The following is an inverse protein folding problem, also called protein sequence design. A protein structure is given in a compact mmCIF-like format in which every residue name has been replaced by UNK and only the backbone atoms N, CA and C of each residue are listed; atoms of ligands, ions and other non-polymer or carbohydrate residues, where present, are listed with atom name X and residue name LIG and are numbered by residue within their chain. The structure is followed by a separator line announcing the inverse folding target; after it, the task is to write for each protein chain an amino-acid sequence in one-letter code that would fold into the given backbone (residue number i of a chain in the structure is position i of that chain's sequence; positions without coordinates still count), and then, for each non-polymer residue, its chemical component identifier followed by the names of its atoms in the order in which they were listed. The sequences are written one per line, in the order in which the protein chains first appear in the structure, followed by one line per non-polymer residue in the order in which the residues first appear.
data_IF_059453464154
#
_entry.id   IF_059453464154
#
_cell.length_a   1.000
_cell.length_b   1.000
_cell.length_c   1.000
_cell.angle_alpha   90.00
_cell.angle_beta   90.00
_cell.angle_gamma   90.00
#
_symmetry.space_group_name_H-M   'P 1'
#
loop_
_entity.id
_entity.type
_entity.pdbx_description
1 polymer ?
#
# COMPACT_ATOMS: atom_id res chain seq x y z
N UNK A 1 -40.41 -22.70 -7.39
CA UNK A 1 -39.01 -22.26 -7.28
C UNK A 1 -38.50 -22.94 -6.30
N UNK A 2 -37.49 -24.11 -6.35
CA UNK A 2 -36.86 -24.84 -5.66
C UNK A 2 -35.76 -24.35 -4.90
N UNK A 3 -34.94 -24.22 -4.14
CA UNK A 3 -33.83 -23.58 -3.46
C UNK A 3 -32.71 -24.62 -4.13
N UNK A 4 -32.63 -26.16 -4.22
CA UNK A 4 -31.75 -26.57 -5.22
C UNK A 4 -31.74 -26.10 -6.67
N UNK A 5 -32.59 -25.78 -7.23
CA UNK A 5 -32.64 -25.38 -8.37
C UNK A 5 -31.89 -24.24 -9.11
N UNK A 6 -31.87 -22.67 -7.63
CA UNK A 6 -31.31 -21.60 -7.81
C UNK A 6 -29.69 -21.77 -7.50
N UNK A 7 -29.74 -22.81 -6.49
CA UNK A 7 -28.17 -23.41 -6.18
C UNK A 7 -27.16 -23.81 -7.17
N UNK A 8 -28.13 -24.99 -8.15
CA UNK A 8 -27.55 -24.92 -9.31
C UNK A 8 -27.04 -24.15 -10.41
N UNK A 9 -27.76 -23.18 -11.00
CA UNK A 9 -27.70 -21.74 -11.75
C UNK A 9 -26.77 -20.89 -11.13
N UNK A 10 -26.96 -21.02 -9.82
CA UNK A 10 -25.68 -19.98 -9.52
C UNK A 10 -24.38 -20.67 -9.66
N UNK A 11 -23.81 -21.84 -9.53
CA UNK A 11 -23.14 -23.20 -9.51
C UNK A 11 -22.16 -22.90 -10.61
N UNK A 12 -23.60 -22.98 -11.80
CA UNK A 12 -22.96 -23.00 -13.32
C UNK A 12 -22.51 -21.69 -13.61
N UNK A 13 -22.68 -20.55 -13.12
CA UNK A 13 -22.76 -19.07 -13.44
C UNK A 13 -21.18 -18.52 -12.72
N UNK A 14 -20.77 -19.11 -11.70
CA UNK A 14 -19.03 -19.33 -11.32
C UNK A 14 -18.40 -20.13 -12.13
N UNK A 15 -18.67 -21.30 -12.35
CA UNK A 15 -17.79 -22.15 -13.33
C UNK A 15 -17.47 -21.04 -14.64
N UNK A 16 -18.62 -20.54 -15.20
CA UNK A 16 -18.49 -20.24 -16.52
C UNK A 16 -17.64 -18.38 -16.35
N UNK A 17 -17.41 -18.06 -15.18
CA UNK A 17 -17.05 -17.29 -14.74
C UNK A 17 -15.72 -17.40 -14.85
N UNK A 18 -15.33 -18.49 -14.38
CA UNK A 18 -13.48 -18.89 -14.49
C UNK A 18 -13.06 -19.42 -15.12
N UNK A 19 -13.82 -20.45 -16.18
CA UNK A 19 -14.05 -20.66 -17.66
C UNK A 19 -13.56 -20.20 -18.75
N UNK A 20 -13.73 -18.60 -18.35
CA UNK A 20 -13.48 -17.30 -19.22
C UNK A 20 -12.20 -17.08 -19.19
N UNK A 21 -11.64 -17.48 -19.83
CA UNK A 21 -9.63 -16.98 -19.58
C UNK A 21 -9.89 -15.79 -19.50
N UNK A 22 -9.23 -15.22 -18.06
CA UNK A 22 -8.12 -14.30 -17.99
C UNK A 22 -7.63 -13.30 -19.02
N UNK A 23 -8.39 -12.27 -18.92
CA UNK A 23 -7.93 -10.95 -19.40
C UNK A 23 -6.59 -11.00 -18.37
N UNK A 24 -6.06 -10.85 -18.63
CA UNK A 24 -4.44 -10.87 -17.93
C UNK A 24 -4.17 -9.37 -17.75
N UNK A 25 -4.38 -9.12 -16.59
CA UNK A 25 -4.42 -7.66 -16.18
C UNK A 25 -2.97 -7.59 -15.97
N UNK A 26 -2.49 -6.89 -16.68
CA UNK A 26 -1.02 -6.84 -17.31
C UNK A 26 -0.85 -5.54 -16.43
N UNK A 27 -0.51 -5.74 -15.11
CA UNK A 27 0.31 -5.18 -14.07
C UNK A 27 1.49 -4.69 -14.92
N UNK A 28 1.92 -3.86 -15.17
CA UNK A 28 3.24 -3.24 -15.48
C UNK A 28 3.91 -2.60 -14.59
N UNK A 29 4.13 -3.43 -13.37
CA UNK A 29 4.73 -3.44 -11.96
C UNK A 29 6.05 -4.02 -13.00
N UNK A 30 6.88 -2.27 -13.23
CA UNK A 30 8.32 -2.37 -13.68
C UNK A 30 8.98 -3.22 -12.24
N UNK A 31 9.27 -4.25 -11.74
CA UNK A 31 10.47 -5.31 -11.09
C UNK A 31 11.09 -4.62 -10.24
N UNK A 32 9.94 -4.58 -9.16
CA UNK A 32 10.16 -4.39 -7.83
C UNK A 32 10.79 -5.91 -7.46
N UNK A 33 12.43 -6.32 -7.71
CA UNK A 33 12.75 -7.34 -7.03
C UNK A 33 12.64 -7.30 -5.89
N UNK A 34 11.63 -7.87 -5.60
CA UNK A 34 11.66 -8.75 -4.10
C UNK A 34 12.81 -9.62 -3.52
N UNK A 35 13.49 -8.28 -2.99
CA UNK A 35 14.88 -8.74 -1.71
C UNK A 35 14.25 -9.00 -0.80
N UNK A 36 14.04 -10.60 -0.80
CA UNK A 36 14.51 -11.12 0.38
C UNK A 36 15.57 -10.99 1.02
N UNK A 37 15.58 -9.95 2.11
CA UNK A 37 16.96 -9.91 2.76
C UNK A 37 16.87 -11.06 3.94
N UNK A 38 17.54 -12.28 3.88
CA UNK A 38 17.77 -13.07 4.99
C UNK A 38 18.79 -12.00 5.80
N UNK A 39 18.05 -12.26 7.32
CA UNK A 39 18.73 -11.70 8.23
C UNK A 39 19.18 -13.30 9.20
N UNK A 40 20.78 -13.06 9.37
CA UNK A 40 21.20 -13.94 9.68
C UNK A 40 21.47 -12.73 11.14
N UNK A 41 20.51 -13.43 12.20
CA UNK A 41 21.05 -12.97 13.74
C UNK A 41 22.12 -13.87 14.41
N UNK A 42 23.29 -13.26 13.44
CA UNK A 42 24.94 -14.16 13.87
C UNK A 42 25.03 -13.24 15.42
N UNK A 43 24.56 -14.15 16.16
CA UNK A 43 25.40 -14.15 17.50
C UNK A 43 26.52 -14.65 17.58
N UNK A 44 27.44 -14.03 16.93
CA UNK A 44 28.66 -14.81 16.86
C UNK A 44 29.94 -13.46 17.52
N UNK A 45 29.64 -13.43 18.74
CA UNK A 45 30.52 -12.99 19.59
C UNK A 45 31.31 -13.93 20.49
N UNK A 46 32.04 -14.43 19.64
CA UNK A 46 32.82 -15.59 20.50
C UNK A 46 33.96 -14.68 21.24
N UNK A 47 33.43 -14.47 22.79
CA UNK A 47 34.48 -13.88 23.40
C UNK A 47 35.13 -15.29 24.08
N UNK A 48 36.49 -15.09 23.58
CA UNK A 48 36.56 -16.28 24.49
C UNK A 48 36.69 -15.95 26.04
N UNK A 49 36.81 -17.26 26.94
CA UNK A 49 35.93 -17.26 28.17
C UNK A 49 37.38 -17.31 29.08
N UNK A 50 37.97 -15.62 29.47
CA UNK A 50 38.64 -15.56 30.68
C UNK A 50 37.79 -16.11 32.56
N UNK A 51 38.16 -16.93 32.73
CA UNK A 51 38.15 -17.70 34.18
C UNK A 51 38.08 -16.43 35.03
N UNK A 52 37.40 -15.63 35.10
CA UNK A 52 37.65 -15.09 36.66
C UNK A 52 35.72 -14.31 37.35
N UNK A 53 35.60 -14.61 38.21
CA UNK A 53 34.39 -14.62 38.71
C UNK A 53 34.24 -13.32 38.96
N UNK A 54 32.63 -12.96 38.03
CA UNK A 54 31.23 -12.61 38.96
C UNK A 54 30.38 -12.44 37.69
N UNK A 55 29.17 -13.18 38.16
CA UNK A 55 28.27 -13.19 37.06
C UNK A 55 27.71 -11.91 37.55
N UNK A 56 28.11 -11.01 36.32
CA UNK A 56 27.03 -9.67 35.98
C UNK A 56 25.76 -10.21 35.13
N UNK A 57 24.97 -11.09 35.72
CA UNK A 57 24.10 -10.95 34.14
C UNK A 57 23.92 -10.11 33.95
N UNK A 58 23.95 -8.78 33.32
CA UNK A 58 23.36 -8.02 32.20
C UNK A 58 21.85 -8.07 31.99
N UNK A 59 21.21 -8.29 33.09
CA UNK A 59 19.84 -8.50 33.08
C UNK A 59 19.73 -7.79 32.00
N UNK A 60 18.56 -7.63 30.62
CA UNK A 60 18.52 -6.92 29.55
C UNK A 60 17.23 -6.17 30.32
N UNK A 61 17.27 -4.63 30.74
CA UNK A 61 17.21 -4.37 32.11
C UNK A 61 16.30 -3.76 31.68
N UNK A 62 14.78 -3.81 31.80
CA UNK A 62 13.12 -3.49 31.80
C UNK A 62 12.77 -2.70 30.24
N UNK A 63 13.13 -3.54 29.25
CA UNK A 63 12.38 -3.07 27.87
C UNK A 63 10.98 -3.43 28.09
N UNK A 64 10.20 -2.32 28.38
CA UNK A 64 8.85 -2.55 27.98
C UNK A 64 8.21 -2.87 27.19
N UNK A 65 7.76 -3.89 26.31
CA UNK A 65 6.49 -4.81 25.50
C UNK A 65 5.29 -5.16 25.72
N UNK A 66 4.57 -4.49 24.47
CA UNK A 66 3.26 -4.87 24.35
C UNK A 66 3.31 -6.08 23.89
N UNK A 67 2.14 -7.38 24.12
CA UNK A 67 2.03 -8.42 23.61
C UNK A 67 0.82 -8.84 22.61
N UNK A 68 0.87 -8.89 21.66
CA UNK A 68 -0.76 -8.77 20.95
C UNK A 68 -1.45 -9.98 20.95
N UNK A 69 -2.73 -10.16 20.68
CA UNK A 69 -3.48 -11.17 21.22
C UNK A 69 -3.64 -12.59 20.85
N UNK A 70 -2.02 -12.65 19.56
CA UNK A 70 -1.79 -13.88 19.02
C UNK A 70 -0.74 -14.46 20.00
N UNK A 71 -0.51 -13.70 21.04
CA UNK A 71 0.66 -14.07 22.01
C UNK A 71 2.29 -13.71 21.88
N UNK A 72 2.48 -13.84 20.62
CA UNK A 72 3.62 -13.85 19.64
C UNK A 72 4.24 -12.38 19.29
N UNK A 73 3.65 -11.65 18.88
CA UNK A 73 3.57 -9.91 18.22
C UNK A 73 4.13 -9.25 19.43
N UNK A 74 5.42 -8.75 19.65
CA UNK A 74 6.03 -8.20 20.84
C UNK A 74 6.05 -6.66 19.81
N UNK A 75 5.41 -5.23 21.02
CA UNK A 75 5.90 -3.83 20.26
C UNK A 75 6.56 -3.69 21.53
N UNK A 76 7.68 -2.37 20.95
CA UNK A 76 8.32 -1.81 21.71
C UNK A 76 7.62 -0.60 22.41
N UNK A 77 7.46 -0.54 23.91
CA UNK A 77 6.42 0.25 24.08
C UNK A 77 7.82 1.96 24.26
N UNK A 78 9.12 1.38 24.00
CA UNK A 78 9.94 2.80 24.38
C UNK A 78 10.32 3.69 23.26
N UNK A 79 10.70 4.43 22.80
CA UNK A 79 11.15 5.12 21.43
C UNK A 79 12.29 4.58 20.73
N UNK A 80 12.27 4.64 19.31
CA UNK A 80 13.74 4.43 18.84
C UNK A 80 14.76 5.04 19.46
N UNK A 81 16.07 4.37 19.65
CA UNK A 81 17.12 4.83 19.53
C UNK A 81 17.50 6.32 19.27
N UNK A 82 17.49 7.62 19.30
CA UNK A 82 18.02 8.33 18.15
C UNK A 82 19.01 8.67 17.35
N UNK A 83 20.18 7.62 18.09
CA UNK A 83 21.50 7.49 18.17
C UNK A 83 22.34 6.74 16.89
N UNK A 84 20.79 6.16 16.36
CA UNK A 84 21.21 5.23 15.65
C UNK A 84 20.86 5.99 14.09
N UNK A 85 21.10 5.35 12.93
CA UNK A 85 20.67 5.74 11.99
C UNK A 85 19.88 4.97 11.18
N UNK A 86 18.59 5.03 10.51
CA UNK A 86 17.12 4.42 10.18
C UNK A 86 17.81 3.84 9.24
N UNK A 87 18.18 2.46 9.08
CA UNK A 87 18.40 1.35 8.08
C UNK A 87 17.52 1.71 6.59
N UNK A 88 18.11 1.90 5.33
CA UNK A 88 17.90 2.59 4.02
C UNK A 88 16.38 1.33 3.70
N UNK A 89 15.98 0.36 3.95
CA UNK A 89 15.24 -0.41 3.88
C UNK A 89 14.00 0.48 4.66
N UNK A 90 14.22 0.77 5.73
CA UNK A 90 13.04 1.25 6.80
C UNK A 90 12.76 2.84 6.38
N UNK A 91 13.58 3.94 5.52
CA UNK A 91 13.13 4.57 4.73
C UNK A 91 11.80 4.96 3.99
N UNK A 92 10.98 5.66 4.44
CA UNK A 92 9.68 5.94 3.16
C UNK A 92 10.16 7.34 2.75
N UNK A 93 10.30 6.56 1.50
CA UNK A 93 10.55 8.02 0.21
C UNK A 93 9.28 8.41 -0.35
N UNK A 94 8.38 7.88 -0.71
CA UNK A 94 7.28 7.92 -1.12
C UNK A 94 6.13 8.21 -0.26
N UNK A 95 5.77 9.14 0.17
CA UNK A 95 4.78 9.06 1.26
C UNK A 95 3.05 9.83 0.36
N UNK A 96 2.00 8.76 0.58
CA UNK A 96 0.94 8.71 0.50
C UNK A 96 0.44 10.22 0.48
N UNK A 97 0.10 11.19 -0.50
CA UNK A 97 -0.72 11.83 -0.68
C UNK A 97 -0.76 12.57 -2.09
N UNK A 98 -1.18 13.90 -2.46
CA UNK A 98 -1.38 14.69 -3.63
C UNK A 98 0.20 14.74 -3.83
N UNK A 99 0.03 14.54 -5.39
CA UNK A 99 1.28 14.89 -6.07
C UNK A 99 2.05 16.00 -6.07
N UNK A 100 3.13 16.68 -6.27
CA UNK A 100 3.28 18.40 -6.13
C UNK A 100 2.91 19.01 -6.73
N UNK A 101 2.58 18.13 -8.26
CA UNK A 101 1.49 19.07 -9.36
C UNK A 101 0.07 19.37 -8.86
N UNK A 102 -0.34 18.82 -8.37
CA UNK A 102 -1.89 18.63 -7.90
C UNK A 102 -1.97 20.11 -6.76
N UNK A 103 -1.22 19.69 -6.08
CA UNK A 103 -1.15 20.25 -4.42
C UNK A 103 -1.52 21.77 -4.10
N UNK A 104 -1.70 22.51 -5.54
CA UNK A 104 -2.34 23.86 -5.17
C UNK A 104 -3.61 24.02 -5.96
N UNK A 105 -4.34 22.73 -6.24
CA UNK A 105 -5.60 22.66 -6.87
C UNK A 105 -6.61 23.34 -5.87
N UNK A 106 -7.21 24.35 -5.89
CA UNK A 106 -8.04 24.86 -4.82
C UNK A 106 -9.38 25.03 -5.16
N UNK A 107 -9.76 24.54 -6.53
CA UNK A 107 -11.17 24.02 -7.43
C UNK A 107 -11.23 23.12 -8.17
N UNK A 108 -12.67 22.79 -8.18
CA UNK A 108 -12.96 21.42 -8.17
C UNK A 108 -12.32 21.12 -9.76
N UNK A 109 -12.80 22.13 -10.70
CA UNK A 109 -12.05 22.25 -11.80
C UNK A 109 -10.78 22.00 -12.30
N UNK A 110 -10.35 22.71 -11.25
CA UNK A 110 -9.08 22.29 -11.62
C UNK A 110 -8.25 21.12 -11.34
N UNK A 111 -8.79 20.28 -10.11
CA UNK A 111 -8.96 19.32 -9.97
C UNK A 111 -9.16 17.99 -11.15
N UNK A 112 -10.34 18.35 -12.07
CA UNK A 112 -11.23 17.69 -12.86
C UNK A 112 -9.67 17.90 -14.17
N UNK A 113 -9.48 19.10 -14.32
CA UNK A 113 -8.27 19.72 -15.33
C UNK A 113 -7.16 18.41 -14.79
N UNK A 114 -6.53 18.16 -14.24
CA UNK A 114 -5.13 16.95 -13.64
C UNK A 114 -5.94 15.71 -14.24
N UNK A 115 -7.21 14.77 -14.55
CA UNK A 115 -7.30 14.05 -15.04
C UNK A 115 -7.93 13.88 -16.78
N UNK A 116 -8.68 15.06 -16.94
CA UNK A 116 -8.61 15.60 -18.72
C UNK A 116 -7.59 16.49 -19.00
N UNK A 117 -6.85 16.53 -19.97
CA UNK A 117 -6.12 17.48 -20.34
C UNK A 117 -7.03 17.78 -21.56
N UNK A 118 -6.62 19.08 -22.01
CA UNK A 118 -7.17 20.32 -23.33
C UNK A 118 -6.90 18.99 -24.42
N UNK A 119 -5.55 18.65 -24.52
CA UNK A 119 -5.35 17.68 -25.64
C UNK A 119 -6.46 16.51 -26.08
N UNK A 120 -6.64 15.70 -24.78
CA UNK A 120 -7.92 14.37 -24.60
C UNK A 120 -8.74 15.26 -25.52
N UNK A 121 -9.48 16.28 -24.98
CA UNK A 121 -10.92 17.43 -25.67
C UNK A 121 -10.60 17.77 -27.32
N UNK A 122 -9.42 17.66 -27.83
CA UNK A 122 -9.15 18.59 -28.83
C UNK A 122 -9.12 17.10 -29.53
N UNK A 123 -8.71 15.67 -29.12
CA UNK A 123 -8.91 14.75 -30.13
C UNK A 123 -9.85 14.09 -30.07
N UNK A 124 -10.80 13.92 -29.05
CA UNK A 124 -12.12 13.72 -29.05
C UNK A 124 -13.18 14.92 -30.11
N UNK A 125 -12.64 15.79 -30.24
CA UNK A 125 -13.33 16.73 -31.32
C UNK A 125 -14.81 17.58 -30.27
N UNK A 126 -14.45 17.55 -29.05
CA UNK A 126 -15.82 17.67 -27.77
C UNK A 126 -15.55 19.60 -28.02
N UNK A 127 -14.81 20.32 -28.78
CA UNK A 127 -14.83 21.63 -29.18
C UNK A 127 -15.65 22.79 -29.54
N UNK A 128 -16.61 21.36 -30.03
CA UNK A 128 -18.01 21.94 -30.61
C UNK A 128 -19.01 21.74 -29.96
N UNK A 129 -19.02 20.58 -28.59
CA UNK A 129 -19.91 20.29 -27.68
C UNK A 129 -19.81 21.09 -26.34
N UNK A 130 -18.95 22.06 -26.40
CA UNK A 130 -18.84 22.71 -24.79
C UNK A 130 -20.35 23.48 -24.69
N UNK A 131 -21.34 23.87 -25.79
CA UNK A 131 -22.20 23.95 -25.51
C UNK A 131 -23.45 23.08 -24.96
N UNK A 132 -23.02 22.48 -25.33
CA UNK A 132 -24.32 21.08 -24.45
C UNK A 132 -23.92 20.68 -23.54
N UNK A 133 -22.03 20.20 -22.69
CA UNK A 133 -21.77 19.81 -21.41
C UNK A 133 -21.69 21.02 -20.32
N UNK A 134 -21.71 21.78 -20.27
CA UNK A 134 -22.19 23.27 -19.94
C UNK A 134 -23.51 23.11 -19.30
N UNK A 135 -24.29 22.50 -20.52
CA UNK A 135 -25.93 22.86 -20.00
C UNK A 135 -25.55 21.16 -19.29
N UNK A 136 -25.34 20.19 -19.42
CA UNK A 136 -25.29 19.43 -18.28
C UNK A 136 -24.89 19.35 -16.98
N UNK A 137 -23.92 20.27 -16.60
CA UNK A 137 -23.42 20.39 -15.73
C UNK A 137 -24.19 21.42 -14.86
N UNK A 138 -24.74 22.25 -15.32
CA UNK A 138 -25.80 22.92 -14.91
C UNK A 138 -27.00 22.04 -14.27
N UNK A 139 -27.61 21.31 -15.03
CA UNK A 139 -28.59 20.20 -14.33
C UNK A 139 -28.47 19.22 -13.28
N UNK A 140 -27.35 19.13 -13.25
CA UNK A 140 -26.82 17.81 -12.40
C UNK A 140 -26.91 18.67 -10.79
N UNK A 141 -26.23 20.24 -10.73
CA UNK A 141 -26.08 20.65 -10.05
C UNK A 141 -26.76 21.77 -8.91
N UNK A 142 -28.36 21.87 -9.91
CA UNK A 142 -29.36 22.68 -9.33
C UNK A 142 -30.17 22.17 -8.61
#
# INVERSE_FOLDING_TARGET
MSYESEQRRLLALFEQADASENEQCSSDDQGENDHISERSQGSDTELECSDDEQEVIVSTSNQQFYIGKDNSTKWSSQPPRTNVRTRSENIILQKPGVKPIAQNDKTEIECWKRFINNNMLEQTGVISLENSVYQCLKVIFA
#
